data_IF_945157935240
#
_entry.id   IF_945157935240
#
_cell.length_a   1.000
_cell.length_b   1.000
_cell.length_c   1.000
_cell.angle_alpha   90.00
_cell.angle_beta   90.00
_cell.angle_gamma   90.00
#
_symmetry.space_group_name_H-M   'P 1'
#
loop_
_entity.id
_entity.type
_entity.pdbx_description
1 polymer ?
#
# COMPACT_ATOMS: atom_id res chain seq x y z
N UNK A 1 20.52 -50.81 -40.37
CA UNK A 1 19.66 -51.53 -39.81
C UNK A 1 19.74 -51.09 -38.14
N UNK A 2 18.50 -50.65 -37.45
CA UNK A 2 17.80 -50.37 -35.74
C UNK A 2 17.17 -48.84 -35.90
N UNK A 3 16.03 -49.24 -35.77
CA UNK A 3 15.02 -48.15 -36.07
C UNK A 3 14.47 -47.74 -34.26
N UNK A 4 14.58 -46.21 -34.66
CA UNK A 4 14.19 -45.42 -32.60
C UNK A 4 12.55 -45.79 -32.97
N UNK A 5 12.61 -45.57 -31.99
CA UNK A 5 10.94 -45.56 -31.67
C UNK A 5 10.64 -43.78 -31.46
N UNK A 6 9.27 -43.60 -31.92
CA UNK A 6 8.48 -42.01 -32.15
C UNK A 6 7.68 -42.25 -30.57
N UNK A 7 7.74 -41.54 -29.76
CA UNK A 7 7.30 -40.81 -28.71
C UNK A 7 5.84 -40.34 -28.90
N UNK A 8 4.80 -40.47 -29.20
CA UNK A 8 4.00 -39.48 -29.07
C UNK A 8 2.75 -39.14 -27.95
N UNK A 9 2.49 -37.32 -28.38
CA UNK A 9 2.45 -36.54 -27.33
C UNK A 9 0.70 -36.93 -27.43
N UNK A 10 0.12 -37.16 -26.46
CA UNK A 10 -1.99 -36.98 -26.51
C UNK A 10 -2.11 -35.66 -25.69
N UNK A 11 -2.74 -35.11 -27.15
CA UNK A 11 -3.39 -33.87 -26.48
C UNK A 11 -5.04 -34.99 -26.38
N UNK A 12 -5.10 -34.14 -25.28
CA UNK A 12 -6.68 -34.67 -24.33
C UNK A 12 -7.58 -33.11 -24.39
N UNK A 13 -7.95 -33.02 -25.80
CA UNK A 13 -9.16 -32.22 -26.08
C UNK A 13 -10.31 -32.35 -25.39
N UNK A 14 -11.09 -31.79 -24.65
CA UNK A 14 -12.09 -31.67 -23.96
C UNK A 14 -13.41 -31.21 -24.59
N UNK A 15 -14.77 -32.27 -24.76
CA UNK A 15 -15.66 -32.42 -25.39
C UNK A 15 -17.20 -31.57 -24.90
N UNK A 16 -17.41 -30.88 -25.25
CA UNK A 16 -18.81 -29.98 -24.77
C UNK A 16 -20.16 -30.71 -25.23
N UNK A 17 -20.96 -30.45 -24.30
CA UNK A 17 -22.30 -30.52 -24.35
C UNK A 17 -23.21 -31.24 -25.39
N UNK A 18 -24.26 -32.00 -24.86
CA UNK A 18 -25.35 -32.94 -25.58
C UNK A 18 -26.77 -32.51 -24.28
N UNK A 19 -27.05 -31.59 -24.81
CA UNK A 19 -28.62 -31.14 -24.30
C UNK A 19 -29.69 -32.60 -24.59
N UNK A 20 -30.72 -33.21 -24.01
CA UNK A 20 -31.39 -33.86 -24.47
C UNK A 20 -32.98 -33.56 -22.93
N UNK A 21 -33.81 -32.66 -23.61
CA UNK A 21 -34.96 -33.40 -23.10
C UNK A 21 -35.54 -34.38 -22.85
N UNK A 22 -36.09 -34.62 -21.46
CA UNK A 22 -37.62 -35.51 -21.65
C UNK A 22 -37.81 -35.64 -20.11
N UNK A 23 -39.13 -35.08 -19.57
CA UNK A 23 -39.98 -35.68 -19.27
C UNK A 23 -40.24 -35.16 -17.94
N UNK A 24 -41.32 -34.18 -17.36
CA UNK A 24 -42.00 -34.16 -16.19
C UNK A 24 -42.25 -35.33 -15.34
N UNK A 25 -41.77 -35.18 -13.81
CA UNK A 25 -42.85 -35.71 -12.86
C UNK A 25 -42.22 -35.13 -11.52
N UNK A 26 -42.92 -34.00 -10.71
CA UNK A 26 -42.76 -33.47 -9.70
C UNK A 26 -42.23 -34.07 -8.48
N UNK A 27 -41.24 -33.42 -8.26
CA UNK A 27 -40.39 -33.66 -6.67
C UNK A 27 -40.14 -32.28 -6.45
N UNK A 28 -40.73 -31.28 -5.60
CA UNK A 28 -40.35 -30.74 -4.90
C UNK A 28 -39.01 -30.62 -4.23
N UNK A 29 -37.75 -30.98 -4.72
CA UNK A 29 -36.31 -31.27 -3.41
C UNK A 29 -36.05 -29.65 -3.98
N UNK A 30 -35.96 -29.10 -2.30
CA UNK A 30 -35.48 -28.01 -1.88
C UNK A 30 -33.98 -28.10 -1.84
N UNK A 31 -33.65 -27.69 -3.09
CA UNK A 31 -32.33 -27.22 -3.24
C UNK A 31 -32.06 -26.34 -2.15
N UNK A 32 -31.45 -26.87 -1.45
CA UNK A 32 -30.12 -25.70 -0.36
C UNK A 32 -29.32 -25.21 -1.53
N UNK A 33 -29.23 -23.91 -1.65
CA UNK A 33 -28.30 -23.28 -2.62
C UNK A 33 -27.16 -23.73 -2.07
N UNK A 34 -26.55 -24.25 -2.54
CA UNK A 34 -25.02 -24.58 -2.01
C UNK A 34 -24.12 -22.64 -2.07
N UNK A 35 -24.17 -22.89 -0.91
CA UNK A 35 -23.23 -21.61 0.03
C UNK A 35 -22.30 -21.02 -0.93
N UNK A 36 -22.46 -20.00 -1.74
CA UNK A 36 -21.44 -19.29 -2.32
C UNK A 36 -19.87 -19.45 -1.49
N UNK A 37 -18.96 -20.03 -2.07
CA UNK A 37 -17.92 -19.94 -0.80
C UNK A 37 -17.03 -18.76 -0.63
N UNK A 38 -17.10 -17.81 -1.60
CA UNK A 38 -16.52 -16.67 -1.51
C UNK A 38 -17.39 -16.08 -0.59
N UNK A 39 -18.49 -15.92 -0.39
CA UNK A 39 -20.07 -15.92 0.54
C UNK A 39 -19.44 -16.17 2.01
N UNK A 40 -19.23 -17.39 2.24
CA UNK A 40 -18.86 -17.47 3.24
C UNK A 40 -17.24 -17.42 4.04
N UNK A 41 -16.47 -17.32 2.48
CA UNK A 41 -15.00 -16.29 2.97
C UNK A 41 -14.98 -15.10 3.67
N UNK A 42 -16.21 -14.32 2.82
CA UNK A 42 -16.47 -13.12 3.39
C UNK A 42 -16.45 -13.06 5.11
N UNK A 43 -17.89 -13.90 5.16
CA UNK A 43 -18.41 -14.04 6.32
C UNK A 43 -17.59 -14.21 7.78
N UNK A 44 -16.73 -15.12 7.02
CA UNK A 44 -15.72 -15.77 8.20
C UNK A 44 -14.10 -14.29 8.30
N UNK A 45 -13.95 -13.97 7.50
CA UNK A 45 -13.25 -12.97 7.49
C UNK A 45 -13.95 -11.57 8.03
N UNK A 46 -15.29 -11.27 8.29
CA UNK A 46 -15.87 -10.09 8.80
C UNK A 46 -15.50 -10.36 10.36
N UNK A 47 -16.33 -11.89 10.62
CA UNK A 47 -16.12 -12.36 12.34
C UNK A 47 -14.72 -12.34 12.71
N UNK A 48 -13.72 -12.46 12.18
CA UNK A 48 -12.25 -12.29 12.42
C UNK A 48 -12.51 -10.71 12.84
N UNK A 49 -12.50 -9.72 11.61
CA UNK A 49 -12.39 -8.35 11.96
C UNK A 49 -13.29 -7.84 13.51
N UNK A 50 -14.38 -8.15 13.37
CA UNK A 50 -15.16 -8.18 14.67
C UNK A 50 -14.19 -8.52 15.93
N UNK A 51 -13.69 -9.75 16.04
CA UNK A 51 -12.98 -10.34 16.99
C UNK A 51 -11.49 -8.97 17.32
N UNK A 52 -10.89 -8.97 15.95
CA UNK A 52 -9.72 -8.29 16.74
C UNK A 52 -9.95 -7.09 16.75
N UNK A 53 -11.34 -6.38 16.30
CA UNK A 53 -10.91 -4.81 17.03
C UNK A 53 -11.72 -5.10 18.45
N UNK A 54 -12.43 -6.24 18.50
CA UNK A 54 -13.29 -6.28 20.49
C UNK A 54 -11.83 -6.72 20.94
N UNK A 55 -10.44 -7.42 20.97
CA UNK A 55 -9.90 -7.88 21.41
C UNK A 55 -8.45 -6.60 21.26
N UNK A 56 -8.51 -5.48 20.52
CA UNK A 56 -7.51 -4.45 20.06
C UNK A 56 -7.03 -3.57 21.17
N UNK A 57 -7.79 -2.89 21.90
CA UNK A 57 -7.11 -2.04 23.05
C UNK A 57 -7.10 -2.97 24.10
N UNK A 58 -6.66 -4.23 24.57
CA UNK A 58 -6.58 -5.03 25.74
C UNK A 58 -5.04 -6.15 25.08
N UNK A 59 -5.14 -6.46 23.86
CA UNK A 59 -4.13 -6.70 23.28
C UNK A 59 -2.44 -5.47 22.83
N UNK A 60 -3.59 -4.29 22.88
CA UNK A 60 -2.48 -3.22 22.67
C UNK A 60 -1.74 -2.87 24.32
N UNK A 61 -2.38 -3.05 25.32
CA UNK A 61 -1.77 -2.95 26.61
C UNK A 61 -0.98 -3.99 27.13
N UNK A 62 -0.49 -5.32 26.50
CA UNK A 62 0.69 -5.94 26.27
C UNK A 62 2.06 -5.74 26.14
N UNK A 63 2.58 -5.49 26.75
CA UNK A 63 4.21 -4.72 25.91
C UNK A 63 4.73 -4.88 25.20
N UNK A 64 5.33 -4.28 24.25
CA UNK A 64 6.17 -4.81 23.11
C UNK A 64 4.50 -5.00 21.86
N UNK A 65 3.34 -5.10 22.23
CA UNK A 65 2.65 -4.92 20.74
C UNK A 65 2.54 -3.60 20.11
N UNK A 66 2.77 -3.77 19.00
CA UNK A 66 2.88 -2.70 18.37
C UNK A 66 1.62 -2.53 17.05
N UNK A 67 0.99 -3.39 17.16
CA UNK A 67 -0.25 -3.48 16.37
C UNK A 67 -1.02 -5.29 16.36
N UNK A 68 -2.03 -5.32 15.31
CA UNK A 68 -2.69 -6.52 14.93
C UNK A 68 -3.48 -6.38 13.51
N UNK A 69 -3.55 -7.18 13.22
CA UNK A 69 -4.28 -7.36 12.18
C UNK A 69 -5.41 -8.57 11.72
N UNK A 70 -6.05 -8.59 10.85
CA UNK A 70 -6.75 -10.22 9.78
C UNK A 70 -5.28 -10.40 8.97
N UNK A 71 -5.33 -11.85 9.08
CA UNK A 71 -4.66 -12.60 8.44
C UNK A 71 -5.24 -14.04 7.87
N UNK A 72 -4.21 -14.67 6.80
CA UNK A 72 -4.88 -16.11 6.93
C UNK A 72 -4.20 -17.05 6.76
N UNK A 73 -3.62 -18.15 7.62
CA UNK A 73 -3.31 -19.42 8.10
C UNK A 73 -2.49 -20.02 6.61
N UNK A 74 -1.82 -20.91 6.92
CA UNK A 74 -1.03 -21.64 5.67
C UNK A 74 -2.16 -22.61 4.99
N UNK A 75 -3.28 -23.02 5.88
CA UNK A 75 -4.61 -23.95 5.66
C UNK A 75 -5.77 -23.04 5.43
N UNK A 76 -5.50 -21.69 4.70
CA UNK A 76 -6.36 -21.24 4.40
C UNK A 76 -7.66 -19.95 5.51
N UNK A 77 -7.06 -20.39 6.76
CA UNK A 77 -8.46 -20.28 7.83
C UNK A 77 -8.21 -18.69 7.92
N UNK A 78 -9.08 -17.92 8.53
CA UNK A 78 -8.62 -16.52 9.13
C UNK A 78 -7.93 -16.57 10.12
N UNK A 79 -7.01 -15.82 10.84
CA UNK A 79 -6.36 -15.85 11.85
C UNK A 79 -6.00 -14.28 12.39
N UNK A 80 -6.06 -14.22 13.66
CA UNK A 80 -5.44 -12.71 14.12
C UNK A 80 -4.28 -12.49 14.31
N UNK A 81 -3.43 -11.59 13.62
CA UNK A 81 -2.18 -10.99 13.34
C UNK A 81 -2.05 -10.71 14.98
N UNK A 82 -0.57 -10.26 15.60
CA UNK A 82 -0.15 -9.75 16.54
C UNK A 82 1.28 -9.24 16.31
N UNK A 83 1.78 -8.26 15.53
CA UNK A 83 2.66 -7.76 15.56
C UNK A 83 3.24 -7.12 16.66
N UNK A 84 4.43 -7.76 17.26
CA UNK A 84 5.26 -7.32 18.51
C UNK A 84 6.91 -6.73 17.91
N UNK A 85 7.56 -5.45 18.68
CA UNK A 85 8.69 -5.07 18.84
C UNK A 85 9.65 -6.17 18.98
N UNK A 86 9.62 -6.68 19.84
CA UNK A 86 10.47 -7.83 20.69
C UNK A 86 9.84 -9.14 20.22
N UNK A 87 10.71 -10.47 20.21
CA UNK A 87 10.23 -11.59 20.31
C UNK A 87 10.09 -12.22 21.79
N UNK A 88 9.84 -13.03 21.95
CA UNK A 88 8.89 -13.53 23.31
C UNK A 88 7.70 -13.24 24.24
N UNK A 89 7.32 -12.74 23.92
CA UNK A 89 5.79 -12.04 24.24
C UNK A 89 4.93 -13.39 24.99
N UNK A 90 5.28 -13.32 26.06
CA UNK A 90 4.25 -14.24 27.05
C UNK A 90 2.82 -14.30 27.21
N UNK A 91 2.30 -12.78 27.25
CA UNK A 91 1.36 -12.48 27.58
C UNK A 91 0.19 -12.64 26.14
N UNK A 92 0.52 -12.23 25.28
CA UNK A 92 -0.21 -12.69 24.02
C UNK A 92 -0.88 -14.33 24.31
N UNK A 93 -2.41 -14.01 24.01
CA UNK A 93 -2.91 -15.47 24.16
C UNK A 93 -2.81 -15.92 21.99
N UNK A 94 -2.95 -17.36 22.39
CA UNK A 94 -2.82 -18.31 21.35
C UNK A 94 -4.22 -18.19 20.77
N UNK A 95 -4.92 -17.89 21.18
CA UNK A 95 -6.52 -17.86 20.69
C UNK A 95 -7.23 -16.43 20.88
N UNK A 96 -8.35 -16.02 20.37
CA UNK A 96 -9.51 -15.32 20.75
C UNK A 96 -10.61 -15.54 19.95
N UNK A 97 -11.27 -15.81 20.88
CA UNK A 97 -12.82 -16.17 20.53
C UNK A 97 -12.99 -17.53 19.57
N UNK A 98 -12.10 -18.24 19.25
CA UNK A 98 -12.29 -19.32 18.67
C UNK A 98 -10.97 -18.90 17.58
N UNK A 99 -10.49 -17.87 16.96
CA UNK A 99 -10.02 -17.77 16.23
C UNK A 99 -8.53 -17.20 16.55
N UNK A 100 -7.12 -18.33 15.91
CA UNK A 100 -6.03 -18.65 16.29
C UNK A 100 -5.20 -17.23 16.18
N UNK A 101 -4.74 -17.01 16.97
CA UNK A 101 -3.51 -15.73 17.01
C UNK A 101 -1.82 -16.64 16.70
N UNK A 102 -1.77 -15.71 15.64
CA UNK A 102 -0.08 -15.49 15.10
C UNK A 102 0.35 -14.27 15.68
N UNK A 103 1.78 -14.45 16.83
CA UNK A 103 2.52 -13.65 17.35
C UNK A 103 3.42 -13.30 15.52
N UNK A 104 3.95 -12.26 15.37
CA UNK A 104 5.32 -11.87 14.21
C UNK A 104 5.66 -10.89 14.42
N UNK A 105 6.97 -10.87 14.94
CA UNK A 105 8.37 -9.96 15.28
C UNK A 105 8.52 -9.21 14.10
N UNK A 106 7.87 -7.79 14.60
CA UNK A 106 8.17 -6.95 13.06
C UNK A 106 9.38 -5.53 13.64
N UNK A 107 9.78 -5.98 14.67
CA UNK A 107 10.09 -4.18 15.48
C UNK A 107 9.23 -2.86 15.25
N UNK A 108 9.30 -1.67 15.33
CA UNK A 108 8.60 -0.77 15.53
C UNK A 108 8.36 -0.28 13.84
N UNK A 109 7.21 0.34 13.96
CA UNK A 109 6.73 0.94 12.48
C UNK A 109 6.85 2.56 12.59
N UNK A 110 7.54 3.00 11.81
CA UNK A 110 7.72 4.36 11.76
C UNK A 110 7.20 5.01 10.57
N UNK A 111 7.14 6.18 10.23
CA UNK A 111 7.05 7.45 9.14
C UNK A 111 7.63 6.85 7.93
N UNK A 112 8.18 7.08 6.82
CA UNK A 112 9.38 6.55 6.13
C UNK A 112 10.00 8.05 5.46
N UNK A 113 9.88 9.04 6.27
CA UNK A 113 10.52 10.41 6.47
C UNK A 113 12.29 9.97 5.96
N UNK A 114 11.92 10.86 4.44
CA UNK A 114 13.55 10.81 4.21
C UNK A 114 14.70 11.32 5.02
N UNK A 115 14.68 12.00 6.28
CA UNK A 115 15.37 12.50 7.09
C UNK A 115 16.76 11.81 7.99
N UNK A 116 15.86 10.41 8.32
CA UNK A 116 16.86 9.78 9.07
C UNK A 116 18.75 8.68 8.24
N UNK A 117 19.16 10.13 8.75
CA UNK A 117 20.35 9.47 8.99
C UNK A 117 21.27 8.53 7.78
N UNK A 118 21.89 9.62 6.46
CA UNK A 118 23.26 9.47 5.55
C UNK A 118 23.40 7.93 5.54
N UNK A 119 22.67 6.93 5.57
CA UNK A 119 23.13 5.71 4.71
C UNK A 119 22.53 5.93 3.13
N UNK A 120 23.66 6.65 2.46
CA UNK A 120 23.43 6.20 0.49
C UNK A 120 23.88 4.68 0.59
N UNK A 121 22.60 4.06 0.71
CA UNK A 121 22.58 2.68 0.49
C UNK A 121 23.10 2.59 -1.43
N UNK A 122 24.35 2.17 -1.22
CA UNK A 122 25.22 2.01 -1.84
C UNK A 122 24.77 2.27 -3.40
N UNK A 123 25.32 2.98 -4.17
CA UNK A 123 24.99 2.91 -5.49
C UNK A 123 26.02 1.89 -6.28
N UNK A 124 25.09 0.78 -6.03
CA UNK A 124 25.43 -0.66 -6.98
C UNK A 124 26.46 -0.30 -8.44
N UNK A 125 27.35 0.37 -8.27
CA UNK A 125 28.12 0.75 -9.88
C UNK A 125 27.86 -0.12 -10.88
N UNK A 126 27.00 -0.98 -11.36
CA UNK A 126 26.98 -2.12 -12.01
C UNK A 126 25.25 -1.68 -12.13
N UNK A 127 24.74 -0.47 -12.00
CA UNK A 127 23.41 -0.17 -12.20
C UNK A 127 23.40 0.98 -13.65
N UNK A 128 24.37 1.24 -14.11
CA UNK A 128 24.38 2.08 -15.55
C UNK A 128 23.65 2.60 -15.94
N UNK A 129 22.06 1.51 -16.53
CA UNK A 129 21.46 2.02 -17.23
C UNK A 129 19.86 1.75 -16.17
N UNK A 130 19.48 2.07 -14.58
CA UNK A 130 18.48 2.54 -14.27
C UNK A 130 18.09 3.99 -14.15
N UNK A 131 17.04 4.11 -14.22
CA UNK A 131 16.30 5.36 -14.28
C UNK A 131 16.31 5.97 -12.73
N UNK A 132 17.21 7.17 -11.95
CA UNK A 132 17.42 7.27 -10.82
C UNK A 132 16.23 8.06 -10.42
N UNK A 133 14.90 7.66 -9.90
CA UNK A 133 14.15 8.35 -9.20
C UNK A 133 13.97 9.49 -8.28
N UNK A 134 15.17 9.70 -7.75
CA UNK A 134 15.56 10.88 -6.79
C UNK A 134 16.33 12.00 -7.58
N UNK A 135 16.54 11.80 -8.65
CA UNK A 135 16.60 13.17 -9.92
C UNK A 135 15.84 13.74 -9.94
N UNK A 136 16.40 15.04 -10.49
CA UNK A 136 14.60 15.93 -12.12
C UNK A 136 14.82 15.46 -12.70
N UNK A 137 13.48 15.67 -13.55
CA UNK A 137 12.65 14.72 -14.22
C UNK A 137 12.70 15.92 -14.93
N UNK A 138 12.34 15.88 -16.61
CA UNK A 138 11.85 16.70 -17.65
C UNK A 138 10.31 16.48 -17.15
N UNK A 139 9.62 18.07 -17.57
CA UNK A 139 8.17 17.90 -17.44
C UNK A 139 7.45 17.42 -18.59
N UNK A 140 6.16 16.45 -18.40
CA UNK A 140 5.57 16.65 -16.98
C UNK A 140 6.22 15.16 -16.63
N UNK A 141 6.85 16.08 -15.31
CA UNK A 141 7.77 14.77 -13.92
C UNK A 141 6.54 13.61 -14.02
N UNK A 142 7.12 12.27 -13.95
CA UNK A 142 6.48 11.07 -13.90
C UNK A 142 6.31 10.85 -12.34
N UNK A 143 4.81 9.66 -12.31
CA UNK A 143 4.82 9.32 -10.53
C UNK A 143 5.93 8.28 -10.26
N UNK A 144 5.99 8.34 -8.91
CA UNK A 144 6.78 7.48 -8.40
C UNK A 144 7.90 7.85 -8.29
N UNK A 145 8.35 9.27 -8.40
CA UNK A 145 9.67 10.01 -8.17
C UNK A 145 9.83 10.95 -6.65
N UNK A 146 11.19 11.13 -6.63
CA UNK A 146 11.07 12.12 -5.36
C UNK A 146 10.46 13.64 -5.38
N UNK A 147 9.83 13.73 -4.08
CA UNK A 147 9.17 14.97 -4.31
C UNK A 147 9.14 15.04 -2.39
N UNK A 148 8.95 16.52 -2.05
CA UNK A 148 8.35 16.67 -0.94
C UNK A 148 8.02 18.36 -0.84
N UNK A 149 7.56 18.83 0.24
CA UNK A 149 7.54 20.54 0.54
C UNK A 149 8.53 21.26 0.87
N UNK A 150 8.41 22.28 0.31
CA UNK A 150 9.31 23.60 0.45
C UNK A 150 10.21 23.49 2.07
N UNK A 151 9.38 23.69 2.63
CA UNK A 151 9.45 23.95 4.41
C UNK A 151 9.93 22.74 4.91
N UNK A 152 10.95 21.70 4.24
CA UNK A 152 11.38 20.82 4.90
C UNK A 152 12.59 20.24 4.32
N UNK A 153 13.98 20.00 4.47
CA UNK A 153 14.83 18.81 3.87
C UNK A 153 14.37 17.96 3.92
N UNK A 154 13.39 17.11 3.02
CA UNK A 154 13.36 15.97 3.23
C UNK A 154 13.01 15.43 1.66
N UNK A 155 12.48 14.14 1.90
CA UNK A 155 11.90 13.72 0.30
C UNK A 155 11.27 12.35 0.32
N UNK A 156 9.81 12.55 0.06
CA UNK A 156 9.14 11.42 -0.46
C UNK A 156 8.67 11.35 -1.34
N UNK A 157 7.77 10.65 -2.07
CA UNK A 157 7.36 9.72 -3.45
C UNK A 157 6.46 10.66 -3.80
N UNK A 158 6.03 10.81 -4.65
CA UNK A 158 5.01 11.08 -6.13
C UNK A 158 3.70 9.90 -6.05
N UNK A 159 2.93 9.90 -5.66
CA UNK A 159 2.54 8.34 -5.62
C UNK A 159 1.45 8.03 -6.80
N UNK A 160 0.82 9.05 -7.40
CA UNK A 160 0.01 9.38 -8.48
C UNK A 160 -0.48 10.79 -8.88
N UNK A 161 -0.78 10.90 -9.77
CA UNK A 161 -1.63 11.84 -10.26
C UNK A 161 -3.26 11.70 -10.30
N UNK A 162 -3.95 12.60 -9.41
CA UNK A 162 -5.59 12.57 -8.96
C UNK A 162 -5.93 13.61 -9.71
N UNK A 163 -7.73 13.21 -10.58
CA UNK A 163 -8.31 14.58 -10.86
C UNK A 163 -9.75 14.66 -10.02
N UNK A 164 -10.31 15.72 -9.95
CA UNK A 164 -11.20 15.88 -9.71
C UNK A 164 -12.71 15.04 -9.51
N UNK A 165 -13.25 14.27 -8.58
CA UNK A 165 -14.50 13.91 -9.01
C UNK A 165 -15.38 14.56 -9.72
N UNK A 166 -15.86 15.26 -9.25
CA UNK A 166 -16.27 16.37 -10.04
C UNK A 166 -16.76 17.11 -11.31
N UNK A 167 -15.78 16.68 -12.08
CA UNK A 167 -15.14 16.61 -13.56
C UNK A 167 -14.98 17.95 -13.49
N UNK A 168 -14.05 18.77 -13.12
CA UNK A 168 -14.01 20.06 -13.08
C UNK A 168 -12.66 19.96 -14.01
N UNK A 169 -12.02 19.19 -14.08
CA UNK A 169 -10.41 18.84 -15.20
C UNK A 169 -9.47 19.55 -13.72
N UNK A 170 -9.70 20.22 -12.76
CA UNK A 170 -8.34 20.22 -12.07
C UNK A 170 -7.45 18.66 -11.63
N UNK A 171 -6.21 18.60 -11.06
CA UNK A 171 -5.28 17.64 -11.35
C UNK A 171 -4.58 18.00 -10.27
N UNK A 172 -3.79 17.24 -9.25
CA UNK A 172 -3.49 17.29 -8.16
C UNK A 172 -2.05 15.84 -8.35
N UNK A 173 -1.10 16.41 -7.49
CA UNK A 173 -0.23 14.82 -6.95
C UNK A 173 -0.48 15.01 -5.49
N UNK A 174 -0.54 13.49 -5.53
CA UNK A 174 -0.88 12.86 -4.41
C UNK A 174 0.20 11.88 -3.81
N UNK A 175 0.34 12.15 -2.20
CA UNK A 175 1.85 12.02 -1.85
C UNK A 175 1.32 11.64 -0.31
N UNK A 176 1.80 11.50 1.27
CA UNK A 176 1.33 11.39 2.15
C UNK A 176 1.48 12.90 2.71
N UNK A 177 0.51 13.22 4.05
CA UNK A 177 0.65 14.14 5.21
C UNK A 177 1.68 14.36 5.39
N UNK A 178 2.86 13.61 5.81
CA UNK A 178 4.44 13.76 6.37
C UNK A 178 5.06 14.28 5.52
N UNK A 179 4.79 14.05 4.09
CA UNK A 179 5.65 14.55 2.73
C UNK A 179 4.98 15.91 2.43
N UNK A 180 3.88 16.04 2.40
CA UNK A 180 3.34 17.93 1.62
C UNK A 180 2.48 18.40 2.70
N UNK A 181 1.96 18.09 4.15
CA UNK A 181 1.63 18.72 4.81
C UNK A 181 2.87 19.00 6.06
N UNK A 182 4.10 17.97 6.23
CA UNK A 182 5.14 18.15 6.85
C UNK A 182 4.34 17.76 8.66
N UNK A 183 3.93 16.81 8.55
CA UNK A 183 2.59 16.21 10.06
C UNK A 183 2.52 16.88 10.56
N UNK A 184 1.34 18.08 9.62
CA UNK A 184 0.46 19.15 9.68
C UNK A 184 0.75 20.65 9.75
N UNK A 185 2.27 20.46 9.79
CA UNK A 185 2.89 21.61 9.98
C UNK A 185 3.16 22.39 9.02
N UNK A 186 2.68 22.16 7.93
CA UNK A 186 3.21 23.17 6.24
C UNK A 186 2.11 24.57 6.38
N UNK A 187 2.92 24.82 5.95
CA UNK A 187 2.02 26.52 5.23
C UNK A 187 0.97 26.18 3.98
N UNK A 188 -0.31 26.70 4.15
CA UNK A 188 -1.28 26.49 3.49
C UNK A 188 -0.82 26.98 2.00
N UNK A 189 -1.03 26.79 0.47
CA UNK A 189 -0.24 26.98 -0.63
C UNK A 189 1.25 27.02 -0.58
N UNK A 190 2.06 26.44 0.11
CA UNK A 190 3.10 25.93 0.31
C UNK A 190 4.07 25.15 -0.93
N UNK A 191 5.10 25.53 -1.56
CA UNK A 191 5.35 24.60 -2.83
C UNK A 191 5.49 23.33 -2.79
N UNK A 192 5.53 22.74 -3.48
CA UNK A 192 5.11 21.32 -3.92
C UNK A 192 6.41 21.01 -5.03
N UNK A 193 7.77 20.21 -4.68
CA UNK A 193 8.76 19.94 -5.65
C UNK A 193 8.93 18.58 -6.15
N UNK A 194 9.90 18.89 -6.99
CA UNK A 194 10.23 17.30 -7.55
C UNK A 194 11.70 17.86 -8.37
N UNK A 195 12.67 17.55 -7.77
CA UNK A 195 12.82 16.62 -6.80
C UNK A 195 12.34 17.47 -4.90
N UNK A 196 12.21 16.47 -4.27
CA UNK A 196 12.26 16.79 -2.70
C UNK A 196 13.29 17.76 -2.23
N UNK A 197 13.55 18.68 -1.46
CA UNK A 197 14.64 19.74 -1.07
C UNK A 197 15.86 18.48 -0.51
N UNK A 198 15.77 17.06 0.14
CA UNK A 198 16.75 16.26 0.35
C UNK A 198 17.86 15.56 -1.22
N UNK A 199 16.98 15.80 -2.20
CA UNK A 199 18.00 15.61 -3.27
C UNK A 199 18.65 16.60 -3.88
N UNK A 200 17.90 17.92 -3.66
CA UNK A 200 18.89 18.95 -4.07
C UNK A 200 19.74 19.77 -2.97
N UNK A 201 20.45 18.61 -2.20
CA UNK A 201 21.33 19.29 -0.76
C UNK A 201 20.36 20.78 0.13
N UNK A 202 19.03 19.86 0.18
CA UNK A 202 18.60 21.00 0.77
C UNK A 202 18.16 22.72 0.58
N UNK A 203 18.64 22.52 -0.99
CA UNK A 203 18.71 23.88 -2.12
C UNK A 203 17.10 23.91 -2.24
N UNK A 204 16.19 25.14 -2.42
CA UNK A 204 15.00 25.38 -2.84
C UNK A 204 15.61 26.28 -4.46
N UNK A 205 14.62 25.58 -5.53
CA UNK A 205 14.95 26.23 -6.74
C UNK A 205 13.45 26.01 -6.78
N UNK A 206 13.08 27.55 -7.68
CA UNK A 206 11.54 27.69 -7.97
C UNK A 206 11.26 26.83 -9.05
N UNK A 207 12.14 26.83 -10.08
CA UNK A 207 11.83 25.96 -11.29
C UNK A 207 11.42 24.21 -11.08
N UNK A 208 11.77 23.89 -9.69
CA UNK A 208 11.44 22.60 -9.51
C UNK A 208 9.77 22.42 -8.82
N UNK A 209 9.37 23.82 -8.68
CA UNK A 209 7.93 23.64 -8.22
C UNK A 209 6.82 22.74 -9.04
N UNK A 210 5.90 21.55 -8.66
CA UNK A 210 4.97 20.73 -9.71
C UNK A 210 3.86 21.31 -9.18
N UNK A 211 3.67 22.03 -8.05
CA UNK A 211 2.81 22.26 -7.49
C UNK A 211 2.39 23.05 -5.94
N UNK A 212 1.16 22.99 -5.46
CA UNK A 212 1.56 23.95 -3.79
C UNK A 212 0.30 23.23 -3.28
N UNK A 213 0.78 23.18 -2.12
CA UNK A 213 -0.48 22.30 -0.67
C UNK A 213 -1.36 22.60 -0.71
N UNK A 214 -2.86 21.67 -1.61
CA UNK A 214 -4.12 22.17 -1.38
C UNK A 214 -5.01 22.06 -0.38
N UNK A 215 -4.56 20.42 0.32
CA UNK A 215 -5.45 19.97 0.91
C UNK A 215 -4.76 18.46 1.57
N UNK A 216 -4.79 18.40 3.04
CA UNK A 216 -4.19 17.51 3.66
C UNK A 216 -5.24 16.44 4.72
N UNK A 217 -5.11 15.17 5.04
CA UNK A 217 -6.35 15.16 6.56
C UNK A 217 -5.19 15.21 7.45
N UNK A 218 -5.69 15.91 8.72
CA UNK A 218 -4.53 15.93 9.81
C UNK A 218 -4.50 14.62 11.21
N UNK A 219 -3.27 14.63 11.10
CA UNK A 219 -2.81 13.02 11.77
C UNK A 219 -3.07 13.74 13.23
N UNK A 220 -3.87 12.68 13.83
CA UNK A 220 -4.00 13.25 15.50
C UNK A 220 -2.62 12.38 16.04
N UNK A 221 -1.53 12.86 16.57
CA UNK A 221 -0.87 12.36 17.39
C UNK A 221 -1.13 11.89 18.45
N UNK A 222 -1.78 10.44 18.40
CA UNK A 222 -2.15 10.22 19.68
C UNK A 222 -2.36 8.67 19.53
N UNK A 223 -1.84 8.09 20.80
CA UNK A 223 -2.28 5.93 20.96
C UNK A 223 -3.71 5.83 20.68
N UNK A 224 -4.11 6.58 20.73
CA UNK A 224 -6.03 5.60 21.40
C UNK A 224 -6.99 6.94 20.08
N UNK A 225 -6.04 7.59 18.97
CA UNK A 225 -6.60 8.02 18.07
C UNK A 225 -7.47 7.09 17.03
N UNK A 226 -8.02 7.25 16.03
CA UNK A 226 -8.42 6.21 14.95
C UNK A 226 -7.92 6.79 13.65
N UNK A 227 -7.15 7.20 13.34
CA UNK A 227 -6.18 7.84 11.95
C UNK A 227 -6.30 6.74 11.07
N UNK A 228 -7.03 7.22 9.92
CA UNK A 228 -7.12 6.26 9.15
C UNK A 228 -6.58 6.17 7.25
N UNK A 229 -5.93 7.68 7.28
CA UNK A 229 -5.36 8.14 6.19
C UNK A 229 -3.66 9.06 6.55
N UNK A 230 -3.10 9.04 6.04
CA UNK A 230 -1.59 9.88 6.09
C UNK A 230 -1.65 10.34 4.73
N UNK A 231 -2.18 11.22 4.13
CA UNK A 231 -2.35 11.72 3.23
C UNK A 231 -2.15 12.99 2.48
N UNK A 232 -1.97 13.34 1.71
CA UNK A 232 -2.39 15.11 0.77
C UNK A 232 -2.31 15.32 -0.46
N UNK A 233 -2.66 16.06 -1.04
CA UNK A 233 -3.33 16.51 -2.32
C UNK A 233 -2.33 17.65 -2.61
N UNK A 234 -1.31 18.09 -3.56
CA UNK A 234 -1.22 19.56 -4.09
C UNK A 234 -1.84 19.74 -5.47
N UNK A 235 -2.57 21.34 -5.54
CA UNK A 235 -2.89 21.62 -6.68
C UNK A 235 -1.59 21.39 -7.51
N UNK A 236 -1.93 20.75 -9.35
CA UNK A 236 -0.80 21.08 -10.11
C UNK A 236 -1.33 20.86 -11.72
N UNK A 237 -0.61 20.74 -12.35
CA UNK A 237 -1.35 20.67 -14.17
C UNK A 237 -0.90 19.90 -14.64
N UNK A 238 -1.39 19.13 -15.81
CA UNK A 238 -0.05 18.39 -16.75
C UNK A 238 0.40 18.24 -17.37
N UNK A 239 0.96 19.81 -17.57
CA UNK A 239 2.30 20.25 -17.92
C UNK A 239 3.07 19.82 -17.18
N UNK A 240 3.09 19.96 -15.86
CA UNK A 240 3.99 19.65 -14.76
C UNK A 240 4.26 18.82 -14.34
N UNK A 241 2.85 17.20 -13.95
CA UNK A 241 2.67 16.49 -13.72
C UNK A 241 2.24 14.83 -14.79
N UNK A 242 2.60 14.05 -14.78
CA UNK A 242 2.65 12.92 -15.51
C UNK A 242 1.89 12.01 -14.85
N UNK A 243 1.22 11.17 -15.52
CA UNK A 243 0.62 9.71 -14.78
C UNK A 243 1.10 8.52 -14.92
N UNK A 244 2.57 8.01 -15.82
CA UNK A 244 3.16 6.87 -15.23
C UNK A 244 4.29 7.15 -14.52
N UNK A 245 5.00 6.20 -13.67
CA UNK A 245 5.98 5.94 -13.25
C UNK A 245 6.83 6.08 -14.45
N UNK A 246 8.43 6.05 -14.32
CA UNK A 246 9.54 5.89 -15.27
C UNK A 246 9.78 4.35 -16.15
N UNK A 247 10.25 5.02 -17.06
CA UNK A 247 10.65 3.69 -18.21
C UNK A 247 10.86 1.94 -17.64
N UNK A 248 11.23 2.23 -16.37
CA UNK A 248 11.40 1.04 -15.34
C UNK A 248 10.83 0.61 -14.22
N UNK A 249 9.72 1.22 -14.41
CA UNK A 249 8.74 1.10 -12.94
C UNK A 249 7.23 0.36 -13.77
N UNK A 250 6.19 0.51 -13.32
CA UNK A 250 4.60 -0.31 -13.69
C UNK A 250 4.23 0.35 -14.86
N UNK A 251 4.76 1.40 -15.34
CA UNK A 251 4.13 2.78 -15.81
C UNK A 251 2.60 3.49 -15.26
N UNK A 252 1.50 3.73 -16.52
CA UNK A 252 0.36 4.26 -15.77
C UNK A 252 -0.44 3.38 -15.32
N UNK A 253 -1.00 3.70 -13.85
CA UNK A 253 -2.14 2.99 -12.92
C UNK A 253 -3.02 2.71 -13.64
N UNK A 254 -4.29 2.21 -13.45
CA UNK A 254 -5.48 2.08 -13.75
C UNK A 254 -6.06 2.90 -13.12
N UNK A 255 -7.28 3.79 -13.82
CA UNK A 255 -8.59 4.33 -12.97
C UNK A 255 -9.18 3.35 -12.15
N UNK A 256 -9.71 2.38 -12.05
CA UNK A 256 -10.31 1.54 -11.46
C UNK A 256 -9.34 0.81 -10.23
N UNK A 257 -9.92 1.06 -9.14
CA UNK A 257 -9.21 0.94 -8.18
C UNK A 257 -9.79 -0.67 -7.33
N UNK A 258 -8.77 -1.53 -6.69
CA UNK A 258 -9.44 -2.90 -5.88
C UNK A 258 -9.16 -2.56 -4.58
N UNK A 259 -9.87 -3.64 -3.74
CA UNK A 259 -9.58 -3.61 -2.54
C UNK A 259 -8.37 -4.46 -2.07
N UNK A 260 -7.63 -4.48 -1.04
CA UNK A 260 -6.86 -5.13 -0.44
C UNK A 260 -7.13 -6.51 -0.04
N UNK A 261 -6.75 -8.07 -0.28
CA UNK A 261 -6.85 -9.25 0.50
C UNK A 261 -5.87 -10.07 0.67
N UNK A 262 -5.56 -10.72 1.52
CA UNK A 262 -4.65 -10.85 2.37
C UNK A 262 -4.19 -12.37 1.04
N UNK A 263 -2.86 -12.49 1.10
CA UNK A 263 -2.45 -12.79 -0.33
C UNK A 263 -2.16 -12.39 -1.69
N UNK A 264 -2.94 -11.14 -1.76
CA UNK A 264 -2.81 -10.51 -2.95
C UNK A 264 -1.20 -10.40 -3.33
N UNK A 265 -0.64 -10.61 -4.85
CA UNK A 265 0.08 -9.93 -5.11
C UNK A 265 0.52 -8.55 -5.44
N UNK A 266 1.40 -7.56 -5.24
CA UNK A 266 1.50 -6.17 -5.06
C UNK A 266 2.61 -5.76 -5.47
N UNK A 267 3.01 -4.85 -5.82
CA UNK A 267 3.78 -3.76 -6.34
C UNK A 267 3.71 -2.35 -6.17
N UNK A 268 5.02 -1.93 -6.14
CA UNK A 268 4.82 -0.67 -6.02
C UNK A 268 6.56 0.13 -6.80
N UNK A 269 6.40 1.54 -7.22
CA UNK A 269 7.41 1.99 -7.59
C UNK A 269 7.83 3.61 -6.54
N UNK A 270 9.00 3.62 -6.06
CA UNK A 270 8.87 4.76 -5.03
C UNK A 270 10.78 5.32 -5.38
N UNK A 271 10.77 6.60 -4.57
CA UNK A 271 12.25 7.34 -4.90
C UNK A 271 13.45 6.97 -4.09
N UNK A 272 13.57 5.93 -3.74
CA UNK A 272 14.09 5.08 -2.89
C UNK A 272 14.76 3.59 -2.69
N UNK A 273 13.89 3.32 -3.36
CA UNK A 273 13.76 1.58 -3.87
C UNK A 273 12.95 1.01 -5.23
N UNK A 274 12.71 2.54 -5.68
CA UNK A 274 12.03 1.63 -7.59
C UNK A 274 10.98 0.85 -7.76
N UNK A 275 11.13 0.10 -8.35
CA UNK A 275 10.09 -1.42 -8.05
C UNK A 275 10.55 -1.62 -7.82
N UNK A 276 9.77 -2.21 -6.32
CA UNK A 276 10.11 -3.31 -5.72
C UNK A 276 8.29 -4.14 -5.40
N UNK A 277 7.92 -5.21 -5.28
CA UNK A 277 7.29 -6.14 -5.66
C UNK A 277 6.99 -7.30 -3.92
N UNK A 278 5.41 -7.48 -3.27
CA UNK A 278 5.66 -7.95 -2.46
C UNK A 278 4.39 -8.59 -2.39
N UNK A 279 3.63 -9.12 -0.99
CA UNK A 279 2.55 -9.54 -1.16
C UNK A 279 1.50 -9.20 0.02
N UNK A 280 0.28 -8.96 0.48
CA UNK A 280 -0.54 -8.59 1.01
C UNK A 280 -0.57 -9.17 2.28
N UNK A 281 -0.17 -9.35 3.48
CA UNK A 281 0.04 -9.97 4.90
C UNK A 281 -1.16 -10.15 5.56
N UNK A 282 -1.79 -8.62 5.92
CA UNK A 282 -2.91 -8.25 6.72
C UNK A 282 -3.57 -7.32 6.15
N UNK A 283 -4.86 -7.46 6.59
CA UNK A 283 -5.35 -6.47 6.31
C UNK A 283 -6.70 -6.03 7.77
N UNK A 284 -7.49 -4.75 7.60
CA UNK A 284 -7.75 -4.42 8.74
C UNK A 284 -6.90 -3.84 9.80
N UNK A 285 -5.60 -3.50 9.60
CA UNK A 285 -4.33 -3.65 10.52
C UNK A 285 -4.69 -2.12 11.52
N UNK A 286 -4.62 -2.23 12.75
CA UNK A 286 -5.17 -1.22 13.85
C UNK A 286 -2.98 -1.13 14.23
N UNK A 287 -2.71 -0.09 13.76
CA UNK A 287 -0.70 -0.25 14.47
C UNK A 287 -0.66 1.37 14.95
N UNK A 288 0.75 1.46 15.95
CA UNK A 288 1.39 2.27 15.94
C UNK A 288 2.52 2.64 15.28
N UNK A 289 2.13 3.80 14.64
CA UNK A 289 3.43 4.62 13.87
C UNK A 289 4.22 5.55 14.40
N UNK A 290 5.47 6.01 14.54
CA UNK A 290 6.26 7.06 15.05
C UNK A 290 6.51 7.72 13.72
N UNK A 291 6.33 8.95 14.27
CA UNK A 291 6.81 10.21 13.02
C UNK A 291 7.67 11.15 14.24
N UNK A 292 7.97 12.06 14.22
CA UNK A 292 9.02 12.95 14.46
C UNK A 292 8.20 13.99 15.45
N UNK A 293 6.64 14.06 14.99
CA UNK A 293 5.85 14.73 16.22
C UNK A 293 5.76 13.57 17.23
N UNK A 294 5.34 12.85 17.24
CA UNK A 294 5.23 11.65 18.23
C UNK A 294 4.45 10.28 17.27
N UNK A 295 3.90 9.60 18.20
CA UNK A 295 3.12 8.20 18.10
C UNK A 295 1.73 8.67 17.51
N UNK A 296 1.44 7.74 16.55
CA UNK A 296 -0.28 7.72 15.52
C UNK A 296 -0.74 6.39 15.90
N UNK A 297 -1.70 5.80 16.20
CA UNK A 297 -2.28 5.36 16.00
C UNK A 297 -3.37 5.18 14.64
N UNK A 298 -3.20 4.11 13.73
CA UNK A 298 -3.85 3.87 12.37
C UNK A 298 -4.49 3.15 12.38
N UNK A 299 -6.15 2.86 12.04
CA UNK A 299 -7.18 1.95 11.82
C UNK A 299 -7.28 1.46 10.21
N UNK A 300 -7.61 0.30 10.83
CA UNK A 300 -8.38 -0.40 8.52
C UNK A 300 -6.97 -0.40 7.81
N UNK A 301 -5.75 -0.78 8.08
CA UNK A 301 -4.24 -0.85 7.31
C UNK A 301 -4.10 -2.06 6.42
N UNK A 302 -3.46 -1.76 5.54
CA UNK A 302 -2.82 -3.18 4.95
C UNK A 302 -1.27 -3.11 5.15
N UNK A 303 -1.30 -4.13 5.33
CA UNK A 303 0.23 -4.45 5.68
C UNK A 303 0.86 -5.45 4.52
N UNK A 304 1.87 -5.10 4.15
CA UNK A 304 2.63 -5.54 2.97
C UNK A 304 3.67 -6.03 3.40
N UNK A 305 3.92 -7.41 3.05
CA UNK A 305 5.18 -7.93 3.22
C UNK A 305 6.48 -8.64 2.18
N UNK A 306 7.34 -8.40 1.88
CA UNK A 306 8.56 -8.66 1.34
C UNK A 306 9.57 -9.63 1.83
N UNK A 307 10.10 -10.57 1.04
CA UNK A 307 11.71 -11.25 1.12
C UNK A 307 12.56 -10.25 1.86
N UNK A 308 12.58 -9.49 0.76
CA UNK A 308 13.69 -8.06 0.55
C UNK A 308 13.08 -6.94 0.97
N UNK A 309 13.78 -6.26 0.73
CA UNK A 309 13.59 -4.75 1.26
C UNK A 309 12.42 -3.97 0.53
N UNK A 310 11.19 -4.13 0.49
CA UNK A 310 10.21 -3.41 -0.12
C UNK A 310 10.09 -1.60 -0.28
N UNK A 311 10.17 -1.53 1.14
CA UNK A 311 10.34 0.22 1.03
C UNK A 311 11.65 0.61 1.68
N UNK A 312 11.73 1.90 1.91
CA UNK A 312 12.94 2.25 2.32
C UNK A 312 12.70 3.97 2.68
N UNK A 313 13.34 4.56 4.01
CA UNK A 313 13.07 5.92 4.16
C UNK A 313 12.58 6.77 2.78
N UNK A 314 11.83 7.59 2.40
CA UNK A 314 11.74 8.56 0.96
C UNK A 314 10.96 7.88 0.07
N UNK A 315 10.27 6.52 -0.03
CA UNK A 315 9.10 5.87 -0.39
C UNK A 315 8.04 6.07 -0.27
N UNK A 316 7.40 6.80 1.13
CA UNK A 316 6.53 7.31 1.50
C UNK A 316 5.88 7.77 0.84
N UNK A 317 4.77 7.75 0.48
CA UNK A 317 3.51 8.30 -0.88
C UNK A 317 3.69 7.50 -1.96
N UNK A 318 4.34 6.67 -2.13
CA UNK A 318 4.31 5.56 -3.05
C UNK A 318 3.09 4.43 -3.55
N UNK A 319 2.67 4.93 -4.39
CA UNK A 319 1.38 4.25 -4.69
C UNK A 319 1.33 2.43 -4.88
N UNK A 320 0.67 2.08 -3.86
CA UNK A 320 0.62 0.45 -3.94
C UNK A 320 -0.20 0.19 -4.92
N UNK A 321 -0.17 -0.90 -6.16
CA UNK A 321 -0.72 -1.53 -7.24
C UNK A 321 -0.63 -3.27 -7.22
N UNK A 322 -1.75 -3.62 -7.72
CA UNK A 322 -1.47 -5.27 -7.99
C UNK A 322 -0.41 -5.83 -8.92
N UNK A 323 0.36 -6.30 -9.01
CA UNK A 323 0.91 -7.17 -9.83
C UNK A 323 1.04 -6.98 -10.74
N UNK A 324 -0.27 -7.70 -11.74
CA UNK A 324 -0.84 -7.88 -12.84
C UNK A 324 -0.89 -6.70 -13.30
N UNK A 325 -2.30 -6.29 -12.92
CA UNK A 325 -3.04 -5.00 -13.83
C UNK A 325 -2.58 -3.44 -13.59
N UNK A 326 -2.12 -3.20 -12.33
CA UNK A 326 -1.72 -1.69 -12.18
C UNK A 326 -2.86 -0.87 -11.20
N UNK A 327 -3.94 -2.22 -11.11
CA UNK A 327 -4.98 -1.28 -9.84
C UNK A 327 -4.50 -0.62 -8.88
N UNK A 328 -4.73 0.20 -8.50
CA UNK A 328 -4.40 0.89 -6.94
C UNK A 328 -4.94 0.21 -5.87
N UNK A 329 -4.11 -0.16 -5.01
CA UNK A 329 -4.59 -0.77 -3.68
C UNK A 329 -4.13 0.01 -2.15
N UNK A 330 -3.48 0.50 -2.60
CA UNK A 330 -3.25 1.37 -1.15
C UNK A 330 -1.94 2.80 -1.12
N UNK A 331 -2.11 3.44 -0.59
CA UNK A 331 -0.98 4.72 -0.46
C UNK A 331 -0.13 4.19 0.64
N UNK A 332 1.31 3.64 0.74
CA UNK A 332 2.57 3.51 1.28
C UNK A 332 3.05 4.69 2.16
N UNK A 333 2.85 4.39 3.78
CA UNK A 333 3.41 5.54 4.62
C UNK A 333 4.35 5.22 5.79
N UNK A 334 4.09 3.91 5.88
CA UNK A 334 5.21 3.40 7.26
C UNK A 334 5.73 2.25 6.91
N UNK A 335 6.42 2.06 7.54
CA UNK A 335 7.01 0.52 7.64
C UNK A 335 8.37 0.20 8.99
N UNK A 336 8.69 -1.03 8.91
CA UNK A 336 9.24 -1.33 9.65
C UNK A 336 10.99 -1.31 9.63
N UNK A 337 12.07 -0.87 10.30
CA UNK A 337 13.72 -0.49 10.22
C UNK A 337 14.08 -1.67 9.23
N UNK A 338 14.01 -2.80 9.02
CA UNK A 338 14.40 -3.35 7.75
C UNK A 338 14.36 -3.62 6.66
N UNK A 339 12.54 -2.65 6.12
CA UNK A 339 11.57 -2.43 4.94
C UNK A 339 11.16 -3.36 4.57
N UNK A 340 10.82 -4.67 4.96
CA UNK A 340 10.35 -5.87 4.87
C UNK A 340 8.97 -5.80 4.81
N UNK A 341 8.21 -5.23 5.79
CA UNK A 341 7.16 -4.95 6.08
C UNK A 341 6.45 -3.38 5.60
N UNK A 342 5.71 -3.19 5.17
CA UNK A 342 4.90 -1.96 5.36
C UNK A 342 3.86 -1.90 4.81
N UNK A 343 3.25 -0.37 5.67
CA UNK A 343 2.05 -0.27 6.06
C UNK A 343 1.43 0.41 4.83
N UNK A 344 0.34 0.56 4.29
CA UNK A 344 -0.44 1.41 3.52
C UNK A 344 -2.16 1.93 3.40
N UNK A 345 -2.10 2.95 3.60
CA UNK A 345 -3.53 3.41 4.34
C UNK A 345 -4.40 2.75 2.49
N UNK A 346 -5.64 2.48 2.74
CA UNK A 346 -6.58 1.95 1.99
C UNK A 346 -6.97 3.15 0.63
N UNK A 347 -6.52 2.57 -0.62
CA UNK A 347 -6.84 3.49 -1.83
C UNK A 347 -7.52 4.18 -1.55
N UNK A 348 -9.32 3.80 -1.44
CA UNK A 348 -10.91 4.17 -1.11
C UNK A 348 -10.96 4.84 -0.14
N UNK A 349 -10.22 4.70 1.04
CA UNK A 349 -10.23 6.20 1.96
C UNK A 349 -9.32 7.59 1.52
N UNK A 350 -8.26 7.01 0.86
CA UNK A 350 -7.33 8.06 0.76
C UNK A 350 -8.10 8.78 -0.25
N UNK A 351 -8.77 8.61 -1.80
CA UNK A 351 -9.17 9.31 -2.48
C UNK A 351 -10.72 9.88 -2.02
N UNK A 352 -11.41 9.21 -1.72
CA UNK A 352 -12.75 9.53 -0.99
C UNK A 352 -12.39 10.83 -0.02
N UNK A 353 -11.24 10.95 1.14
CA UNK A 353 -11.00 12.01 1.60
C UNK A 353 -10.50 13.06 1.07
N UNK A 354 -10.48 13.31 -0.18
CA UNK A 354 -10.63 14.40 -1.16
C UNK A 354 -11.30 14.71 -2.27
N UNK A 355 -12.64 13.49 -2.26
CA UNK A 355 -13.35 13.65 -3.43
C UNK A 355 -12.75 13.77 -4.47
N UNK A 356 -11.44 13.06 -5.07
CA UNK A 356 -10.50 12.42 -5.93
C UNK A 356 -10.65 11.31 -6.45
N UNK A 357 -10.36 10.98 -7.84
CA UNK A 357 -10.28 9.92 -8.64
C UNK A 357 -8.71 9.88 -9.13
N UNK A 358 -8.33 8.21 -9.24
CA UNK A 358 -7.16 8.10 -9.71
C UNK A 358 -7.16 8.39 -11.78
N UNK A 359 -6.07 9.55 -12.06
CA UNK A 359 -5.93 9.78 -13.67
C UNK A 359 -5.47 8.31 -13.96
N UNK A 360 -5.89 7.45 -14.04
CA UNK A 360 -5.07 6.38 -14.61
C UNK A 360 -5.40 6.27 -16.28
N UNK A 361 -5.10 4.73 -16.87
CA UNK A 361 -5.63 4.14 -17.72
C UNK A 361 -7.17 3.65 -17.73
#
# INVERSE_FOLDING_TARGET
MTRKPAFRFKLAISVIAAIVFLGWIGRAQTQAAAANPLQGLREYLSGAVDIQERHHKRLRTIPNVVGTAVGVSEEGKPIIKVYTKSPGVMAIPTSLDGFRVEVEETGEFHALTGQFGGQQYGSDKTRARRVNPATLFTRPVPIGVSTGNEGECSAGTIGARVKDAGGNGNVFALSNNHVYALENAAVSNSAVLQPGLYDTNCTFNPANVIGTLSSFVPIVFSTSANNTVDAAIAASDVLLLGKSTPSNGYGTPRSATVSAFVGQRVKKYGRTTSQTSGQVLGINAIVMVGYGSGTAQFVDQIIVKSSKAFILPGDSGALLVTAQSNNPVGLIFAGNGNGKIAIANRIDAVLNAFSVTIDGN
#
